data_IF_347742192263
#
_entry.id   IF_347742192263
#
_cell.length_a   1.000
_cell.length_b   1.000
_cell.length_c   1.000
_cell.angle_alpha   90.00
_cell.angle_beta   90.00
_cell.angle_gamma   90.00
#
_symmetry.space_group_name_H-M   'P 1'
#
loop_
_entity.id
_entity.type
_entity.pdbx_description
1 polymer ?
#
# COMPACT_ATOMS: atom_id res chain seq x y z
N UNK A 1 -22.55 47.31 -58.05
CA UNK A 1 -22.51 46.13 -56.61
C UNK A 1 -21.63 45.60 -56.35
N UNK A 2 -20.59 45.71 -55.27
CA UNK A 2 -19.47 45.19 -54.93
C UNK A 2 -19.10 43.93 -53.98
N UNK A 3 -19.05 42.56 -54.96
CA UNK A 3 -18.59 41.35 -54.08
C UNK A 3 -17.25 41.59 -53.81
N UNK A 4 -17.69 41.03 -51.68
CA UNK A 4 -16.88 41.67 -50.62
C UNK A 4 -16.33 40.61 -50.35
N UNK A 5 -14.62 40.37 -50.85
CA UNK A 5 -13.56 39.10 -50.39
C UNK A 5 -13.58 39.18 -49.24
N UNK A 6 -13.27 37.61 -48.51
CA UNK A 6 -13.14 37.17 -47.31
C UNK A 6 -11.73 37.70 -46.94
N UNK A 7 -11.32 37.76 -45.39
CA UNK A 7 -10.06 38.08 -45.28
C UNK A 7 -9.13 36.40 -45.00
N UNK A 8 -8.15 36.40 -45.06
CA UNK A 8 -7.48 35.51 -45.15
C UNK A 8 -7.28 34.66 -43.36
N UNK A 9 -7.64 33.65 -42.78
CA UNK A 9 -7.20 33.31 -41.48
C UNK A 9 -5.68 33.05 -40.95
N UNK A 10 -5.76 33.38 -39.54
CA UNK A 10 -4.80 33.44 -39.23
C UNK A 10 -4.16 32.36 -38.90
N UNK A 11 -3.01 32.36 -39.00
CA UNK A 11 -1.99 31.09 -38.92
C UNK A 11 -1.63 30.88 -37.10
N UNK A 12 -2.18 30.30 -36.10
CA UNK A 12 -2.16 29.74 -34.85
C UNK A 12 -0.40 29.33 -34.65
N UNK A 13 -0.30 30.34 -33.72
CA UNK A 13 1.02 30.32 -33.13
C UNK A 13 1.14 29.25 -31.91
N UNK A 14 2.28 28.29 -31.71
CA UNK A 14 2.29 27.00 -30.75
C UNK A 14 2.86 27.71 -29.65
N UNK A 15 1.60 28.02 -28.65
CA UNK A 15 1.71 28.73 -27.07
C UNK A 15 2.22 27.27 -26.34
N UNK A 16 3.14 27.35 -25.92
CA UNK A 16 4.08 26.83 -24.85
C UNK A 16 3.21 26.85 -23.67
N UNK A 17 1.82 26.39 -23.22
CA UNK A 17 1.40 26.46 -21.96
C UNK A 17 2.49 25.93 -20.99
N UNK A 18 3.44 26.63 -19.82
CA UNK A 18 3.80 25.85 -18.83
C UNK A 18 2.36 25.44 -17.68
N UNK A 19 1.94 23.68 -18.21
CA UNK A 19 1.42 23.48 -17.27
C UNK A 19 2.16 23.36 -15.96
N UNK A 20 1.50 23.74 -14.88
CA UNK A 20 2.08 24.46 -13.32
C UNK A 20 2.00 23.21 -12.84
N UNK A 21 3.33 22.56 -12.10
CA UNK A 21 2.76 20.97 -11.18
C UNK A 21 2.15 21.28 -10.27
N UNK A 22 0.81 20.91 -10.22
CA UNK A 22 0.42 20.17 -9.10
C UNK A 22 0.67 18.66 -8.92
N UNK A 23 0.79 18.69 -7.69
CA UNK A 23 1.39 17.64 -7.36
C UNK A 23 0.03 15.96 -7.45
N UNK A 24 0.52 15.30 -8.66
CA UNK A 24 -0.69 14.13 -8.67
C UNK A 24 -1.26 13.73 -7.65
N UNK A 25 -2.52 14.10 -7.59
CA UNK A 25 -2.88 13.27 -6.18
C UNK A 25 -2.56 11.69 -6.21
N UNK A 26 -2.00 10.75 -5.13
CA UNK A 26 -1.60 9.70 -5.66
C UNK A 26 -3.04 8.80 -5.56
N UNK A 27 -2.85 7.75 -6.87
CA UNK A 27 -4.24 6.95 -6.85
C UNK A 27 -4.32 6.43 -4.84
N UNK A 28 -5.57 6.74 -4.85
CA UNK A 28 -6.23 6.15 -3.27
C UNK A 28 -6.09 5.01 -2.85
N UNK A 29 -5.41 4.20 -3.62
CA UNK A 29 -5.43 2.79 -3.41
C UNK A 29 -3.92 2.35 -4.26
N UNK A 30 -2.48 2.39 -3.65
CA UNK A 30 -1.75 1.28 -3.97
C UNK A 30 -1.58 0.88 -3.07
N UNK A 31 -1.49 -1.15 -3.44
CA UNK A 31 -1.40 -1.80 -1.96
C UNK A 31 0.38 -1.62 -1.47
N UNK A 32 0.83 -0.91 -1.61
CA UNK A 32 2.37 -0.57 -1.27
C UNK A 32 2.28 0.87 -0.50
N UNK A 33 2.61 1.44 0.52
CA UNK A 33 3.32 2.46 0.80
C UNK A 33 4.43 2.61 0.91
N UNK A 34 5.20 4.31 0.64
CA UNK A 34 6.24 4.21 0.59
C UNK A 34 7.26 4.41 2.19
N UNK A 35 8.22 3.98 1.76
CA UNK A 35 8.77 3.80 3.53
C UNK A 35 8.72 5.00 4.95
N UNK A 36 8.30 5.30 5.43
CA UNK A 36 8.67 6.55 6.50
C UNK A 36 9.78 7.37 6.49
N UNK A 37 10.71 7.04 6.05
CA UNK A 37 11.87 8.01 5.84
C UNK A 37 11.95 8.80 4.35
N UNK A 38 10.63 8.41 3.12
CA UNK A 38 10.56 9.05 2.11
C UNK A 38 9.90 10.23 2.66
N UNK A 39 10.74 11.11 1.73
CA UNK A 39 10.20 12.34 2.19
C UNK A 39 10.05 13.42 0.87
N UNK A 40 9.44 14.71 0.78
CA UNK A 40 9.71 15.75 -0.20
C UNK A 40 10.87 16.75 -0.31
N UNK A 41 11.50 16.24 -1.36
CA UNK A 41 13.03 17.06 -1.12
C UNK A 41 12.31 18.62 -0.60
N UNK A 42 13.48 19.18 -0.27
CA UNK A 42 13.66 20.66 -0.08
C UNK A 42 14.13 21.48 -1.82
N UNK A 43 13.22 22.42 -1.58
CA UNK A 43 13.25 23.49 -2.74
C UNK A 43 14.72 23.65 -3.41
N UNK A 44 15.74 23.87 -2.17
CA UNK A 44 17.25 24.00 -2.59
C UNK A 44 18.02 23.05 -3.26
N UNK A 45 17.14 21.15 -2.71
CA UNK A 45 18.23 20.00 -3.60
C UNK A 45 18.40 19.89 -4.97
N UNK A 46 18.90 19.12 -5.44
CA UNK A 46 18.61 19.22 -6.72
C UNK A 46 17.95 18.83 -7.07
N UNK A 47 17.56 19.13 -8.24
CA UNK A 47 16.37 19.16 -9.48
C UNK A 47 16.62 17.57 -10.04
N UNK A 48 15.42 16.07 -9.75
CA UNK A 48 15.95 15.21 -10.34
C UNK A 48 14.61 14.81 -10.94
N UNK A 49 15.28 13.72 -12.56
CA UNK A 49 14.57 13.41 -13.34
C UNK A 49 14.69 11.98 -13.42
N UNK A 50 14.05 11.47 -14.37
CA UNK A 50 14.29 9.79 -14.28
C UNK A 50 13.68 9.58 -16.07
N UNK A 51 14.52 8.70 -16.98
CA UNK A 51 14.14 8.95 -18.42
C UNK A 51 14.11 7.62 -18.43
N UNK A 52 13.25 7.15 -19.15
CA UNK A 52 12.58 5.52 -19.56
C UNK A 52 12.71 5.81 -20.86
N UNK A 53 13.07 4.12 -21.50
CA UNK A 53 14.19 3.49 -22.62
C UNK A 53 13.59 2.53 -22.95
N UNK A 54 12.48 2.27 -23.70
CA UNK A 54 11.92 1.12 -23.60
C UNK A 54 12.98 0.15 -24.72
N UNK A 55 12.75 -0.90 -25.51
CA UNK A 55 13.47 -1.26 -26.28
C UNK A 55 13.50 -0.79 -28.34
N UNK A 56 12.32 -0.05 -28.07
CA UNK A 56 12.07 0.26 -29.20
C UNK A 56 11.45 1.73 -29.36
N UNK A 57 11.47 2.51 -27.98
CA UNK A 57 10.72 3.74 -28.55
C UNK A 57 11.73 4.50 -27.98
N UNK A 58 11.55 5.95 -28.21
CA UNK A 58 12.20 7.04 -27.71
C UNK A 58 12.22 7.05 -26.09
N UNK A 59 13.32 7.89 -25.44
CA UNK A 59 13.46 7.83 -23.92
C UNK A 59 12.22 8.78 -23.71
N UNK A 60 11.69 8.89 -22.63
CA UNK A 60 10.62 9.65 -22.03
C UNK A 60 10.97 9.84 -20.85
N UNK A 61 11.19 11.45 -20.69
CA UNK A 61 11.66 11.98 -19.69
C UNK A 61 10.50 12.73 -18.60
N UNK A 62 10.85 12.45 -16.69
CA UNK A 62 9.63 12.34 -15.85
C UNK A 62 10.40 13.43 -15.27
N UNK A 63 9.95 14.12 -14.49
CA UNK A 63 10.41 15.24 -13.72
C UNK A 63 9.88 14.69 -12.16
N UNK A 64 11.11 14.30 -11.37
CA UNK A 64 10.59 14.04 -10.19
C UNK A 64 11.13 14.72 -9.03
N UNK A 65 11.35 16.25 -9.16
CA UNK A 65 12.21 17.41 -8.37
C UNK A 65 11.17 17.43 -7.24
N UNK A 66 9.61 17.61 -7.15
CA UNK A 66 9.01 18.09 -5.87
C UNK A 66 8.52 16.98 -5.07
N UNK A 67 8.85 15.44 -5.85
CA UNK A 67 8.16 13.86 -5.12
C UNK A 67 8.55 13.49 -4.10
N UNK A 68 8.20 12.99 -3.28
CA UNK A 68 8.80 12.16 -1.99
C UNK A 68 9.05 11.01 -2.64
N UNK A 69 7.77 10.30 -4.23
CA UNK A 69 8.43 9.46 -4.48
C UNK A 69 7.71 9.32 -6.26
N UNK A 70 8.10 8.19 -6.88
CA UNK A 70 7.72 8.60 -8.22
C UNK A 70 7.56 6.95 -8.25
N UNK A 71 6.57 7.03 -9.39
CA UNK A 71 6.04 5.40 -9.75
C UNK A 71 7.02 5.29 -10.82
N UNK A 72 7.21 3.58 -11.33
CA UNK A 72 7.40 3.48 -12.49
C UNK A 72 6.50 2.34 -13.09
N UNK A 73 5.63 2.59 -14.17
CA UNK A 73 4.83 1.78 -14.93
C UNK A 73 6.03 0.98 -15.63
N UNK A 74 5.18 -0.63 -15.90
CA UNK A 74 5.80 -1.00 -16.90
C UNK A 74 5.50 -0.74 -18.07
N UNK A 75 6.31 -0.92 -19.06
CA UNK A 75 5.45 -0.50 -20.37
C UNK A 75 4.14 -1.39 -21.09
N UNK A 76 3.21 -0.92 -20.65
CA UNK A 76 2.12 -1.74 -21.13
C UNK A 76 1.99 -2.01 -22.77
N UNK A 77 1.88 -3.29 -22.46
CA UNK A 77 2.11 -3.94 -23.43
C UNK A 77 0.79 -4.22 -24.29
N UNK A 78 -0.49 -3.90 -24.77
CA UNK A 78 -1.55 -4.24 -24.98
C UNK A 78 -2.73 -5.52 -24.54
N UNK A 79 -1.80 -6.46 -25.32
CA UNK A 79 -1.72 -7.71 -25.18
C UNK A 79 -1.73 -9.15 -23.83
N UNK A 80 -1.02 -8.56 -22.59
CA UNK A 80 -1.51 -9.30 -21.61
C UNK A 80 -1.77 -8.85 -20.19
N UNK A 81 -3.52 -9.14 -19.51
CA UNK A 81 -3.60 -8.75 -18.68
C UNK A 81 -2.89 -8.69 -17.28
N UNK A 82 -2.02 -10.19 -17.26
CA UNK A 82 -1.37 -10.19 -16.37
C UNK A 82 0.22 -9.33 -15.63
N UNK A 83 0.35 -8.18 -16.35
CA UNK A 83 1.02 -7.63 -16.07
C UNK A 83 1.08 -6.59 -14.50
N UNK A 84 1.65 -7.00 -14.21
CA UNK A 84 1.10 -5.92 -12.21
C UNK A 84 1.62 -4.01 -13.06
N UNK A 85 0.40 -3.42 -12.63
CA UNK A 85 0.42 -2.06 -13.25
C UNK A 85 1.65 -1.12 -12.50
N UNK A 86 2.16 -1.71 -11.50
CA UNK A 86 3.41 -0.97 -10.97
C UNK A 86 4.69 -1.98 -11.07
N UNK A 87 5.88 -1.34 -11.54
CA UNK A 87 6.80 -2.28 -11.29
C UNK A 87 7.82 -1.75 -10.32
N UNK A 88 8.91 -0.87 -10.22
CA UNK A 88 9.47 -0.26 -9.27
C UNK A 88 8.64 1.01 -9.23
N UNK A 89 9.23 1.16 -7.50
CA UNK A 89 9.40 2.95 -6.72
C UNK A 89 10.82 3.85 -6.81
N UNK A 90 10.45 4.86 -7.10
CA UNK A 90 11.80 5.62 -7.01
C UNK A 90 11.46 6.67 -5.79
N UNK A 91 12.67 6.86 -4.85
CA UNK A 91 12.17 7.24 -3.54
C UNK A 91 13.18 8.41 -3.11
N UNK A 92 12.89 9.00 -2.44
CA UNK A 92 13.99 10.05 -2.26
C UNK A 92 13.80 10.76 -0.82
N UNK A 93 14.36 11.21 -0.28
CA UNK A 93 14.60 11.30 1.38
C UNK A 93 15.18 12.67 1.59
N UNK A 94 14.83 13.36 2.90
CA UNK A 94 15.17 14.44 3.60
C UNK A 94 16.48 15.29 2.95
N UNK A 95 17.03 14.51 2.40
CA UNK A 95 18.45 15.03 1.30
C UNK A 95 18.84 15.17 0.13
N UNK A 96 18.03 14.52 -0.49
CA UNK A 96 17.73 14.52 -1.94
C UNK A 96 17.81 13.57 -2.49
N UNK A 97 18.18 11.99 -1.67
CA UNK A 97 19.10 10.85 -1.78
C UNK A 97 17.93 10.42 -2.72
N UNK A 98 17.94 10.03 -4.22
CA UNK A 98 16.84 8.83 -4.63
C UNK A 98 17.58 7.50 -4.47
N UNK A 99 16.66 6.31 -4.34
CA UNK A 99 16.78 5.30 -3.99
C UNK A 99 15.98 4.28 -5.13
N UNK A 100 15.57 3.34 -5.41
CA UNK A 100 14.97 2.26 -6.50
C UNK A 100 14.70 1.27 -5.38
N UNK A 101 13.23 0.73 -5.41
CA UNK A 101 12.87 -0.18 -4.77
C UNK A 101 12.22 -1.03 -6.14
N UNK A 102 11.90 -2.33 -6.27
CA UNK A 102 11.53 -3.42 -6.73
C UNK A 102 9.60 -3.94 -6.49
N UNK A 103 8.66 -3.27 -6.67
CA UNK A 103 7.13 -3.20 -6.00
C UNK A 103 6.74 -4.91 -6.54
N UNK A 104 7.57 -5.68 -5.76
CA UNK A 104 7.44 -7.38 -6.13
C UNK A 104 7.22 -7.62 -7.72
N UNK A 105 7.53 -6.88 -8.39
CA UNK A 105 7.55 -7.20 -9.85
C UNK A 105 8.16 -8.53 -10.48
N UNK A 106 6.86 -9.23 -11.21
CA UNK A 106 6.80 -10.47 -11.75
C UNK A 106 8.15 -11.03 -12.33
N UNK A 107 8.45 -10.03 -13.36
CA UNK A 107 9.89 -10.13 -14.01
C UNK A 107 10.82 -9.87 -13.57
N UNK A 108 10.99 -8.69 -12.77
CA UNK A 108 12.26 -8.23 -11.37
C UNK A 108 12.45 -6.72 -12.07
N UNK A 109 12.95 -6.05 -11.00
CA UNK A 109 13.96 -4.62 -11.39
C UNK A 109 15.21 -5.59 -10.93
N UNK A 110 16.30 -4.79 -11.86
CA UNK A 110 17.51 -5.12 -12.06
C UNK A 110 18.09 -4.29 -11.99
N UNK A 111 19.52 -3.99 -11.10
CA UNK A 111 20.80 -2.91 -10.83
C UNK A 111 21.65 -3.79 -10.80
N UNK A 112 22.57 -3.13 -11.85
CA UNK A 112 24.05 -3.62 -11.83
C UNK A 112 23.91 -5.29 -12.38
N UNK A 113 23.09 -5.65 -13.12
CA UNK A 113 23.30 -6.69 -13.67
C UNK A 113 22.24 -8.00 -12.68
N UNK A 114 22.48 -7.16 -10.96
CA UNK A 114 21.61 -8.37 -9.88
C UNK A 114 20.36 -7.94 -9.91
N UNK A 115 19.47 -9.01 -10.02
CA UNK A 115 18.08 -8.76 -9.27
C UNK A 115 18.02 -7.54 -8.13
N UNK A 116 17.26 -7.30 -8.07
CA UNK A 116 16.93 -6.25 -6.54
C UNK A 116 15.82 -6.98 -5.60
N UNK A 117 16.02 -7.25 -4.38
CA UNK A 117 15.02 -7.97 -3.40
C UNK A 117 13.55 -7.08 -3.32
N UNK A 118 12.14 -7.88 -3.88
CA UNK A 118 11.11 -7.00 -3.73
C UNK A 118 11.29 -6.35 -2.42
N UNK A 119 10.50 -4.78 -2.49
CA UNK A 119 9.95 -4.03 -1.02
C UNK A 119 11.56 -3.52 -0.51
N UNK A 120 12.63 -3.78 -0.89
CA UNK A 120 13.88 -3.33 -0.43
C UNK A 120 14.20 -1.58 -1.39
N UNK A 121 14.82 -0.85 -0.78
CA UNK A 121 15.39 0.02 -1.22
C UNK A 121 16.99 -0.08 -1.47
N UNK A 122 17.29 0.14 -2.54
CA UNK A 122 18.58 0.30 -3.03
C UNK A 122 19.04 1.48 -2.99
N UNK A 123 19.94 2.11 -2.76
CA UNK A 123 20.12 3.81 -3.40
C UNK A 123 20.67 3.58 -4.49
N UNK A 124 19.86 4.45 -5.07
CA UNK A 124 20.69 4.56 -6.93
C UNK A 124 21.44 5.96 -7.35
N UNK A 125 22.59 5.74 -8.02
CA UNK A 125 23.26 6.59 -8.39
C UNK A 125 22.98 7.11 -9.70
N UNK A 126 22.91 8.39 -10.22
CA UNK A 126 22.53 8.81 -11.66
C UNK A 126 23.56 8.05 -12.99
N UNK A 127 25.02 7.92 -12.47
CA UNK A 127 25.29 6.85 -13.22
C UNK A 127 25.20 5.48 -13.60
N UNK A 128 24.41 4.74 -12.73
CA UNK A 128 23.62 3.50 -12.45
C UNK A 128 22.37 3.33 -13.31
N UNK A 129 22.01 2.83 -14.59
CA UNK A 129 21.28 1.98 -15.42
C UNK A 129 20.29 1.04 -14.47
N UNK A 130 19.18 1.43 -14.36
CA UNK A 130 18.37 0.38 -13.61
C UNK A 130 17.53 -0.31 -14.92
N UNK A 131 17.09 -1.66 -14.97
CA UNK A 131 16.47 -2.07 -15.97
C UNK A 131 15.31 -2.58 -15.35
N UNK A 132 14.11 -2.61 -15.88
CA UNK A 132 12.58 -3.07 -15.75
C UNK A 132 12.16 -4.43 -16.53
N UNK A 133 12.12 -5.09 -15.69
CA UNK A 133 12.03 -6.49 -16.25
C UNK A 133 12.97 -7.57 -17.29
N UNK A 134 12.55 -8.20 -18.01
CA UNK A 134 13.52 -8.99 -18.23
C UNK A 134 13.32 -8.76 -20.11
N UNK A 135 14.52 -9.21 -20.98
CA UNK A 135 14.00 -9.30 -22.48
C UNK A 135 13.16 -10.39 -23.09
N UNK A 136 12.55 -9.69 -24.05
CA UNK A 136 12.83 -8.49 -25.06
C UNK A 136 12.22 -7.69 -24.31
N UNK A 137 10.95 -7.52 -23.62
CA UNK A 137 10.23 -6.30 -23.46
C UNK A 137 10.64 -5.48 -21.72
N UNK A 138 11.86 -5.12 -21.71
CA UNK A 138 12.45 -4.37 -20.72
C UNK A 138 12.21 -3.05 -21.03
N UNK A 139 12.53 -2.41 -19.82
CA UNK A 139 12.58 -0.62 -19.96
C UNK A 139 13.65 -0.54 -19.41
N UNK A 140 14.88 0.36 -19.63
CA UNK A 140 15.46 0.77 -19.04
C UNK A 140 15.18 2.17 -18.52
N UNK A 141 15.93 2.40 -17.18
CA UNK A 141 15.21 3.47 -16.53
C UNK A 141 17.12 3.83 -16.30
N UNK A 142 17.19 5.27 -16.24
CA UNK A 142 18.43 6.40 -15.84
C UNK A 142 18.11 7.49 -15.01
N UNK A 143 18.90 7.59 -13.86
CA UNK A 143 18.37 8.78 -13.05
C UNK A 143 19.27 10.38 -13.50
N UNK A 144 18.63 11.41 -13.43
CA UNK A 144 19.53 12.62 -14.05
C UNK A 144 19.43 13.33 -12.91
N UNK A 145 20.66 13.87 -11.98
CA UNK A 145 20.20 14.95 -11.48
C UNK A 145 21.02 16.36 -12.01
N UNK A 146 20.13 17.27 -11.77
CA UNK A 146 20.71 18.28 -12.45
C UNK A 146 21.75 18.83 -11.25
N UNK A 147 23.02 19.44 -11.47
CA UNK A 147 23.82 20.28 -10.03
C UNK A 147 23.41 21.69 -9.98
N UNK A 148 22.23 21.51 -9.13
CA UNK A 148 21.98 22.33 -8.37
C UNK A 148 22.48 23.95 -8.53
N UNK A 149 22.13 24.98 -9.69
CA UNK A 149 23.22 26.32 -9.55
C UNK A 149 23.58 26.95 -8.12
N UNK A 150 24.31 26.28 -7.82
CA UNK A 150 24.97 26.66 -6.77
C UNK A 150 25.02 28.17 -6.73
N UNK A 151 24.16 29.13 -5.92
CA UNK A 151 24.37 30.37 -6.27
C UNK A 151 25.53 30.94 -5.36
N UNK A 152 26.53 31.42 -6.64
CA UNK A 152 27.43 32.39 -5.68
C UNK A 152 26.77 33.55 -4.71
N UNK A 153 27.04 32.79 -3.61
CA UNK A 153 26.76 33.92 -2.46
C UNK A 153 27.45 35.16 -2.57
N UNK A 154 27.35 36.12 -3.56
CA UNK A 154 28.17 36.98 -3.72
C UNK A 154 28.58 38.34 -2.42
N UNK A 155 29.84 38.19 -2.09
CA UNK A 155 30.23 38.85 -1.05
C UNK A 155 29.70 39.96 -0.69
N UNK A 156 28.95 40.25 0.59
CA UNK A 156 28.91 41.01 1.51
C UNK A 156 30.01 42.26 1.33
N UNK A 157 30.13 42.80 0.09
CA UNK A 157 31.13 43.80 0.38
C UNK A 157 31.12 45.22 0.56
N UNK A 158 31.25 45.35 2.40
CA UNK A 158 31.31 46.38 2.92
C UNK A 158 32.01 47.41 2.11
N UNK A 159 30.78 48.32 1.50
CA UNK A 159 31.93 49.49 1.60
C UNK A 159 31.24 50.43 2.50
N UNK A 160 32.38 51.19 2.95
CA UNK A 160 31.91 52.63 4.22
C UNK A 160 31.96 54.19 3.32
N UNK A 161 30.58 54.45 3.73
CA UNK A 161 30.08 55.88 3.01
C UNK A 161 29.82 56.79 4.84
N UNK A 162 30.37 57.60 4.51
CA UNK A 162 30.32 58.18 6.18
C UNK A 162 29.58 59.90 5.59
N UNK A 163 28.25 59.63 6.04
CA UNK A 163 27.67 61.26 6.35
C UNK A 163 26.51 61.13 7.17
N UNK A 164 26.26 61.48 8.49
CA UNK A 164 25.78 62.88 9.36
C UNK A 164 24.69 63.70 8.47
N UNK A 165 23.79 63.90 9.27
CA UNK A 165 21.88 64.27 9.29
C UNK A 165 21.86 63.58 10.63
N UNK A 166 21.07 65.15 11.25
CA UNK A 166 20.69 64.93 12.70
C UNK A 166 18.92 65.39 12.77
N UNK A 167 18.64 65.15 14.18
CA UNK A 167 17.32 65.53 14.58
C UNK A 167 16.49 64.74 14.03
N UNK A 168 14.87 64.33 14.90
CA UNK A 168 14.47 64.74 16.02
C UNK A 168 13.97 63.80 16.60
N UNK A 169 13.26 64.34 17.88
CA UNK A 169 12.21 63.97 18.84
C UNK A 169 10.93 62.69 18.59
N UNK A 170 10.78 61.96 19.17
CA UNK A 170 10.90 61.49 20.53
C UNK A 170 10.00 61.17 21.39
N UNK A 171 9.33 60.15 22.23
CA UNK A 171 8.51 60.02 23.46
C UNK A 171 8.02 58.75 23.96
N UNK A 172 9.11 58.97 25.64
CA UNK A 172 8.68 58.29 26.50
C UNK A 172 7.51 58.10 26.81
N UNK A 173 7.07 56.64 27.72
CA UNK A 173 6.24 56.55 28.96
C UNK A 173 5.65 54.71 28.78
N UNK A 174 5.43 54.01 29.65
CA UNK A 174 5.37 53.74 30.93
C UNK A 174 4.95 53.05 31.91
N UNK A 175 5.81 51.89 32.36
CA UNK A 175 5.62 50.78 33.10
C UNK A 175 4.10 50.23 32.72
N UNK A 176 3.74 49.01 33.78
CA UNK A 176 3.68 48.36 34.69
C UNK A 176 3.96 46.85 34.57
N UNK A 177 4.63 46.13 35.59
CA UNK A 177 4.49 44.98 36.07
C UNK A 177 3.82 44.90 37.38
N UNK A 178 2.97 43.26 37.63
CA UNK A 178 2.60 42.56 38.84
C UNK A 178 2.69 40.90 38.95
N UNK A 179 3.26 40.66 39.79
CA UNK A 179 3.60 39.49 39.76
C UNK A 179 2.85 38.73 41.49
N UNK A 180 2.42 37.64 41.65
CA UNK A 180 2.12 36.99 42.36
C UNK A 180 1.29 35.25 42.27
N UNK A 181 1.60 34.40 42.61
CA UNK A 181 1.84 33.54 43.64
C UNK A 181 0.61 33.80 44.73
N UNK A 182 0.19 32.75 45.35
CA UNK A 182 0.12 31.29 45.61
C UNK A 182 -0.85 30.48 46.07
N UNK A 183 -0.82 29.13 46.62
CA UNK A 183 0.13 28.31 47.18
C UNK A 183 -1.26 26.86 46.88
N UNK A 184 -0.33 25.36 47.12
CA UNK A 184 -0.42 24.15 47.73
C UNK A 184 -2.33 23.42 47.19
N UNK A 185 -2.02 22.17 47.24
CA UNK A 185 -1.43 21.04 47.87
C UNK A 185 -2.17 19.62 48.01
N UNK A 186 -1.68 18.80 47.94
CA UNK A 186 -0.25 18.20 48.65
C UNK A 186 -0.10 16.59 48.61
N UNK A 187 0.62 15.71 48.56
CA UNK A 187 0.98 14.45 49.10
C UNK A 187 1.43 13.86 47.73
N UNK A 188 2.87 13.16 47.56
CA UNK A 188 3.32 11.87 48.66
C UNK A 188 2.64 10.63 48.15
N UNK A 189 2.89 9.51 47.96
CA UNK A 189 4.68 9.09 48.48
C UNK A 189 5.25 7.96 47.48
N UNK A 190 6.81 8.44 47.57
CA UNK A 190 7.43 6.73 46.49
C UNK A 190 7.82 6.11 47.68
N UNK A 191 7.99 4.81 46.87
CA UNK A 191 8.33 3.69 47.22
C UNK A 191 9.66 3.03 46.82
N UNK A 192 10.90 2.67 47.15
CA UNK A 192 11.99 1.88 46.20
C UNK A 192 12.76 1.38 47.51
N UNK A 193 12.65 0.01 46.76
CA UNK A 193 13.65 -1.17 47.49
C UNK A 193 13.52 -2.52 47.12
N UNK A 194 14.93 -2.97 47.09
CA UNK A 194 16.38 -2.72 46.69
C UNK A 194 16.75 -3.91 45.75
N UNK A 195 17.96 -3.64 45.42
CA UNK A 195 18.79 -4.54 44.61
C UNK A 195 19.12 -5.50 45.91
N UNK A 196 19.42 -6.88 45.71
CA UNK A 196 20.42 -7.75 46.13
C UNK A 196 21.92 -8.76 45.60
N UNK A 197 22.79 -8.47 46.10
CA UNK A 197 23.94 -8.65 46.04
C UNK A 197 24.56 -10.53 46.40
N UNK A 198 25.51 -11.06 45.73
CA UNK A 198 25.95 -12.07 46.27
C UNK A 198 25.33 -13.27 46.36
N UNK A 199 25.90 -14.14 45.50
CA UNK A 199 26.32 -15.49 45.97
C UNK A 199 27.07 -16.47 44.76
N UNK A 200 28.33 -16.85 45.40
CA UNK A 200 29.17 -17.40 44.52
C UNK A 200 29.43 -19.18 44.66
N UNK A 201 29.11 -19.93 43.26
CA UNK A 201 29.30 -21.07 43.50
C UNK A 201 30.27 -21.80 42.63
N UNK A 202 31.56 -22.38 42.94
CA UNK A 202 32.42 -23.09 42.42
C UNK A 202 31.26 -24.49 42.04
N UNK A 203 31.81 -25.71 41.51
CA UNK A 203 32.90 -26.48 41.22
C UNK A 203 32.61 -27.04 39.79
N UNK A 204 33.75 -28.41 39.74
CA UNK A 204 33.70 -29.26 38.90
C UNK A 204 34.17 -29.73 37.53
N UNK A 205 35.21 -29.81 37.37
CA UNK A 205 35.36 -30.02 35.74
C UNK A 205 34.90 -31.92 35.81
N UNK A 206 34.34 -31.69 34.85
CA UNK A 206 34.02 -33.03 33.68
C UNK A 206 34.79 -33.73 32.53
N UNK A 207 34.79 -35.22 31.83
CA UNK A 207 36.03 -35.07 31.04
C UNK A 207 34.65 -35.13 29.43
N UNK A 208 35.91 -35.60 28.89
CA UNK A 208 35.17 -35.06 27.31
C UNK A 208 35.10 -36.94 27.05
N UNK A 209 34.08 -37.05 26.45
CA UNK A 209 34.26 -38.38 25.67
C UNK A 209 34.35 -37.99 24.20
N UNK A 210 34.93 -38.61 23.32
CA UNK A 210 34.95 -39.06 21.74
C UNK A 210 33.62 -39.75 21.20
N UNK A 211 32.94 -39.31 20.34
CA UNK A 211 32.12 -40.12 19.69
C UNK A 211 31.31 -40.19 18.75
N UNK A 212 31.58 -40.98 17.72
CA UNK A 212 32.04 -40.71 16.16
C UNK A 212 30.69 -40.35 15.04
N UNK A 213 31.33 -39.65 14.22
CA UNK A 213 30.50 -39.54 12.39
C UNK A 213 30.05 -40.65 12.72
N UNK A 214 28.57 -41.08 12.33
CA UNK A 214 27.84 -41.53 11.55
C UNK A 214 26.94 -40.87 10.49
N UNK A 215 27.65 -40.65 9.14
CA UNK A 215 26.72 -40.38 8.05
C UNK A 215 25.25 -40.85 8.11
N UNK A 216 24.36 -39.72 8.14
CA UNK A 216 23.00 -40.24 7.67
C UNK A 216 22.97 -40.61 6.09
N UNK A 217 22.42 -41.36 5.88
CA UNK A 217 22.37 -42.08 4.62
C UNK A 217 21.84 -40.98 3.48
N UNK A 218 21.74 -40.55 2.13
CA UNK A 218 21.23 -39.86 1.59
C UNK A 218 19.49 -40.57 0.75
N UNK A 219 18.53 -40.64 1.40
CA UNK A 219 17.01 -40.79 1.55
C UNK A 219 17.27 -39.81 -0.01
N UNK A 220 16.71 -39.90 -0.67
CA UNK A 220 16.10 -40.00 -2.33
C UNK A 220 14.84 -39.05 -2.00
N UNK A 221 15.32 -37.57 -2.44
CA UNK A 221 14.78 -36.45 -1.99
C UNK A 221 13.41 -36.51 -2.98
N UNK A 222 12.36 -37.03 -2.49
CA UNK A 222 10.98 -36.87 -3.22
C UNK A 222 10.35 -35.61 -3.70
N UNK A 223 10.15 -35.17 -5.07
CA UNK A 223 9.66 -33.71 -5.32
C UNK A 223 8.43 -33.64 -4.95
N UNK A 224 8.06 -33.45 -3.58
CA UNK A 224 7.12 -32.75 -2.34
C UNK A 224 6.91 -30.92 -3.18
N UNK A 225 5.90 -30.79 -3.32
CA UNK A 225 5.41 -29.37 -2.48
C UNK A 225 5.16 -28.98 -1.38
N UNK A 226 5.98 -27.71 -0.73
CA UNK A 226 5.87 -27.19 0.19
C UNK A 226 4.63 -27.08 1.03
N UNK A 227 3.91 -28.26 2.13
CA UNK A 227 2.58 -27.75 2.57
C UNK A 227 2.16 -26.64 3.29
N UNK A 228 3.11 -25.68 3.79
CA UNK A 228 3.60 -24.06 3.88
C UNK A 228 2.97 -22.86 3.02
N UNK A 229 3.65 -23.38 1.85
CA UNK A 229 3.71 -22.35 0.64
C UNK A 229 3.47 -22.87 -0.92
N UNK A 230 2.90 -23.88 -0.51
CA UNK A 230 2.95 -24.42 -2.50
C UNK A 230 4.48 -24.29 -2.61
N UNK A 231 5.01 -23.87 -2.76
CA UNK A 231 6.64 -23.96 -3.72
C UNK A 231 7.43 -25.00 -3.80
N UNK A 232 7.88 -25.11 -4.55
CA UNK A 232 8.58 -26.60 -5.13
C UNK A 232 10.07 -26.85 -4.08
N UNK A 233 9.81 -27.16 -2.77
CA UNK A 233 10.67 -27.24 -2.22
C UNK A 233 9.93 -27.94 -0.60
N UNK A 234 11.12 -28.65 0.44
CA UNK A 234 10.13 -29.72 1.04
C UNK A 234 9.85 -28.86 2.70
N UNK A 235 9.01 -29.18 2.92
CA UNK A 235 8.36 -28.60 3.73
C UNK A 235 8.90 -28.07 5.21
N UNK A 236 9.92 -28.54 5.73
CA UNK A 236 10.94 -28.00 6.34
C UNK A 236 11.91 -27.06 5.84
N UNK A 237 12.22 -27.40 4.73
CA UNK A 237 13.13 -25.76 4.01
C UNK A 237 12.63 -24.87 3.71
N UNK A 238 11.47 -24.24 4.05
CA UNK A 238 10.59 -23.62 3.61
C UNK A 238 11.50 -22.02 4.14
N UNK A 239 11.71 -21.53 3.24
CA UNK A 239 12.38 -19.79 3.17
C UNK A 239 11.23 -18.93 4.13
N UNK A 240 10.13 -19.34 3.88
CA UNK A 240 8.96 -18.05 4.25
C UNK A 240 8.64 -18.75 5.68
N UNK A 241 8.69 -20.05 6.21
CA UNK A 241 8.24 -20.01 7.13
C UNK A 241 8.98 -21.46 8.16
N UNK A 242 10.22 -21.10 8.67
CA UNK A 242 11.12 -21.72 9.30
C UNK A 242 10.79 -22.26 10.60
N UNK A 243 9.66 -21.81 11.01
CA UNK A 243 9.30 -22.73 12.39
C UNK A 243 8.41 -23.36 11.95
N UNK A 244 8.26 -25.16 12.61
CA UNK A 244 7.17 -26.09 12.77
C UNK A 244 5.79 -25.52 12.43
N UNK A 245 5.05 -25.67 12.26
CA UNK A 245 3.68 -25.55 11.82
C UNK A 245 2.77 -25.81 12.98
N UNK A 246 3.25 -26.16 14.13
CA UNK A 246 2.43 -26.58 15.03
C UNK A 246 2.18 -26.15 15.98
N UNK A 247 1.64 -24.72 16.16
CA UNK A 247 1.53 -24.09 17.35
C UNK A 247 0.66 -22.46 16.82
N UNK A 248 0.41 -22.65 15.19
CA UNK A 248 -0.85 -21.15 15.05
C UNK A 248 -2.24 -22.13 14.62
N UNK A 249 -2.87 -21.35 15.00
CA UNK A 249 -4.18 -21.77 15.15
C UNK A 249 -4.90 -22.20 14.08
N UNK A 250 -4.91 -21.23 12.97
CA UNK A 250 -5.50 -21.05 11.65
C UNK A 250 -4.62 -22.61 11.04
N UNK A 251 -4.17 -23.05 11.34
CA UNK A 251 -3.25 -24.70 10.64
C UNK A 251 -4.07 -25.58 11.26
N UNK A 252 -4.85 -25.72 12.63
CA UNK A 252 -5.39 -26.89 13.23
C UNK A 252 -6.95 -26.91 13.66
N UNK A 253 -7.43 -25.34 13.25
CA UNK A 253 -8.66 -24.86 13.42
C UNK A 253 -9.51 -25.38 12.69
N UNK A 254 -9.43 -25.84 11.18
CA UNK A 254 -10.02 -26.65 10.30
C UNK A 254 -9.65 -28.52 10.13
N UNK A 255 -8.58 -28.93 11.20
CA UNK A 255 -8.20 -30.26 10.57
C UNK A 255 -9.14 -30.72 11.83
N UNK A 256 -9.96 -32.00 11.18
CA UNK A 256 -10.79 -32.52 11.98
C UNK A 256 -12.07 -32.27 12.02
N UNK A 257 -12.68 -30.84 11.63
CA UNK A 257 -13.64 -30.49 11.31
C UNK A 257 -14.46 -30.53 10.32
N UNK A 258 -15.66 -31.40 10.52
CA UNK A 258 -16.28 -32.16 8.87
C UNK A 258 -16.74 -30.30 8.57
N UNK A 259 -17.58 -29.72 9.24
CA UNK A 259 -18.26 -28.31 8.78
C UNK A 259 -17.51 -27.03 9.51
N UNK A 260 -16.71 -26.56 8.84
CA UNK A 260 -16.56 -25.23 9.70
C UNK A 260 -17.10 -24.37 8.97
N UNK A 261 -17.41 -23.19 9.86
CA UNK A 261 -18.61 -22.36 9.71
C UNK A 261 -17.70 -21.21 8.83
N UNK A 262 -17.29 -21.02 7.90
CA UNK A 262 -16.31 -20.25 7.11
C UNK A 262 -17.06 -19.26 6.57
N UNK A 263 -16.89 -18.00 6.68
CA UNK A 263 -17.01 -17.12 5.78
C UNK A 263 -15.81 -17.14 4.92
N UNK A 264 -15.81 -16.24 3.58
CA UNK A 264 -14.32 -16.14 2.89
C UNK A 264 -14.16 -17.57 2.18
N UNK A 265 -15.00 -18.64 2.33
CA UNK A 265 -14.91 -19.92 1.67
C UNK A 265 -15.65 -19.84 0.09
N UNK A 266 -14.94 -20.57 -1.17
CA UNK A 266 -16.27 -20.44 -2.39
C UNK A 266 -17.98 -21.21 -2.11
N UNK A 267 -18.05 -21.80 -1.27
CA UNK A 267 -18.98 -22.46 -0.88
C UNK A 267 -19.56 -23.77 -1.66
N UNK A 268 -18.17 -24.61 -2.18
CA UNK A 268 -18.28 -25.44 -3.27
C UNK A 268 -17.80 -24.80 -4.80
N UNK A 269 -17.95 -25.24 -5.95
CA UNK A 269 -17.46 -25.22 -6.54
C UNK A 269 -19.13 -24.82 -7.97
N UNK A 270 -19.43 -23.61 -7.54
CA UNK A 270 -20.53 -23.35 -8.04
C UNK A 270 -20.43 -22.30 -8.73
N UNK A 271 -20.89 -22.19 -10.16
CA UNK A 271 -21.30 -21.79 -11.31
C UNK A 271 -22.81 -20.95 -11.69
N UNK A 272 -22.64 -19.66 -11.85
CA UNK A 272 -23.95 -18.68 -12.11
C UNK A 272 -23.90 -19.09 -13.64
N UNK A 273 -24.66 -19.89 -14.45
CA UNK A 273 -24.51 -19.96 -15.79
C UNK A 273 -24.88 -18.48 -16.85
N UNK A 274 -25.69 -18.55 -16.24
CA UNK A 274 -26.57 -16.37 -16.73
C UNK A 274 -26.42 -15.40 -15.33
N UNK A 275 -25.76 -14.37 -15.91
CA UNK A 275 -25.84 -12.63 -15.28
C UNK A 275 -25.66 -11.61 -15.90
N UNK A 276 -25.81 -10.56 -15.06
CA UNK A 276 -25.64 -9.25 -16.10
C UNK A 276 -24.33 -8.29 -14.75
N UNK A 277 -23.46 -8.21 -15.09
CA UNK A 277 -22.59 -7.45 -14.72
C UNK A 277 -22.99 -5.68 -15.05
N UNK A 278 -23.23 -5.00 -13.80
CA UNK A 278 -23.42 -3.40 -13.72
C UNK A 278 -22.75 -2.86 -12.99
N UNK A 279 -21.76 -1.84 -13.81
CA UNK A 279 -20.49 -1.52 -13.96
C UNK A 279 -20.75 -0.65 -12.57
N UNK A 280 -19.67 -0.69 -11.68
CA UNK A 280 -19.32 0.56 -10.73
C UNK A 280 -18.17 1.30 -11.24
N UNK A 281 -18.83 2.61 -10.30
CA UNK A 281 -17.27 3.77 -10.83
C UNK A 281 -15.97 3.19 -10.06
N UNK A 282 -15.02 3.64 -10.88
CA UNK A 282 -13.45 3.73 -10.09
C UNK A 282 -13.21 4.40 -9.03
N UNK A 283 -13.91 4.76 -8.67
CA UNK A 283 -13.39 5.95 -7.50
C UNK A 283 -13.01 5.40 -6.25
N UNK A 284 -12.30 4.14 -6.04
CA UNK A 284 -11.61 3.31 -5.16
C UNK A 284 -12.79 3.17 -4.27
N UNK A 285 -14.08 3.10 -4.18
CA UNK A 285 -15.43 2.35 -3.59
C UNK A 285 -15.85 1.73 -4.37
N UNK A 286 -15.80 0.92 -5.54
CA UNK A 286 -16.01 0.10 -6.45
C UNK A 286 -17.28 -1.28 -5.72
N UNK A 287 -16.45 -1.59 -4.40
CA UNK A 287 -17.41 -2.59 -3.49
C UNK A 287 -18.00 -2.09 -2.84
N UNK A 288 -17.94 -0.92 -2.23
CA UNK A 288 -18.99 -0.42 -1.36
C UNK A 288 -20.42 -0.07 -2.27
N UNK A 289 -19.98 0.40 -3.51
CA UNK A 289 -21.19 0.38 -4.94
C UNK A 289 -21.54 -0.30 -4.77
N UNK A 290 -21.27 -1.45 -5.27
CA UNK A 290 -21.41 -3.19 -5.38
C UNK A 290 -22.46 -3.65 -4.24
N UNK A 291 -22.09 -3.59 -3.23
CA UNK A 291 -22.54 -3.44 -2.13
C UNK A 291 -24.10 -2.76 -1.20
N UNK A 292 -24.32 -1.78 -1.72
CA UNK A 292 -24.76 -0.64 -2.21
C UNK A 292 -26.44 -1.29 -2.84
N UNK A 293 -25.71 -1.31 -4.33
CA UNK A 293 -26.32 -1.86 -5.52
C UNK A 293 -27.61 -3.14 -4.67
N UNK A 294 -26.57 -3.98 -4.42
CA UNK A 294 -27.42 -5.23 -3.70
C UNK A 294 -28.35 -4.91 -2.24
N UNK A 295 -27.69 -4.30 -1.90
CA UNK A 295 -29.05 -4.03 -0.78
C UNK A 295 -29.77 -2.78 -0.84
N UNK A 296 -30.00 -2.29 -1.99
CA UNK A 296 -30.95 -1.19 -2.49
C UNK A 296 -32.01 -2.12 -3.22
N UNK A 297 -31.20 -3.77 -3.65
CA UNK A 297 -32.29 -4.25 -4.38
C UNK A 297 -32.12 -4.34 -6.02
N UNK A 298 -31.01 -4.42 -6.42
CA UNK A 298 -30.85 -4.35 -7.66
C UNK A 298 -30.78 -2.67 -8.34
N UNK A 299 -30.95 -1.68 -7.58
CA UNK A 299 -31.34 0.05 -7.98
C UNK A 299 -30.20 0.74 -7.68
N UNK A 300 -29.70 1.31 -8.52
CA UNK A 300 -28.42 2.34 -8.68
C UNK A 300 -28.91 3.56 -7.81
N UNK A 301 -30.29 4.01 -7.66
CA UNK A 301 -30.93 4.76 -6.54
C UNK A 301 -31.73 4.54 -5.83
N UNK A 302 -31.20 4.19 -4.12
CA UNK A 302 -32.06 3.85 -2.96
C UNK A 302 -31.14 4.75 -1.47
N UNK A 303 -31.36 4.08 -0.58
CA UNK A 303 -31.13 4.05 0.43
C UNK A 303 -30.06 4.13 1.35
N UNK A 304 -29.12 2.89 0.85
CA UNK A 304 -27.69 2.65 0.86
C UNK A 304 -26.83 3.45 -0.09
N UNK A 305 -26.07 3.82 0.33
CA UNK A 305 -24.83 4.91 -0.29
C UNK A 305 -23.43 4.55 -0.11
N UNK A 306 -22.31 4.34 -0.91
CA UNK A 306 -21.24 3.73 -0.64
C UNK A 306 -20.50 4.24 0.34
N UNK A 307 -20.32 5.81 0.38
CA UNK A 307 -19.57 6.78 1.40
C UNK A 307 -20.57 6.74 3.02
N UNK A 308 -21.61 6.19 3.01
CA UNK A 308 -22.22 5.87 3.64
C UNK A 308 -21.76 4.75 4.85
N UNK A 309 -22.42 3.66 3.94
CA UNK A 309 -21.62 1.74 4.14
C UNK A 309 -20.74 1.92 5.02
N UNK A 310 -19.43 2.63 3.72
CA UNK A 310 -17.92 2.49 4.29
C UNK A 310 -17.65 3.07 5.71
N UNK A 311 -18.25 4.09 5.71
CA UNK A 311 -18.11 4.78 7.76
C UNK A 311 -19.05 3.96 8.79
N UNK A 312 -20.09 3.57 7.97
CA UNK A 312 -20.97 2.26 9.18
C UNK A 312 -20.29 0.92 9.31
N UNK A 313 -19.52 0.13 7.98
CA UNK A 313 -18.33 -0.64 8.26
C UNK A 313 -17.52 -0.65 9.22
N UNK A 314 -16.58 0.32 8.85
CA UNK A 314 -15.50 0.60 9.52
C UNK A 314 -15.66 0.70 11.35
N UNK A 315 -16.72 1.37 11.07
CA UNK A 315 -17.38 1.41 12.50
C UNK A 315 -17.43 0.63 13.14
N UNK A 316 -18.21 -0.38 12.97
CA UNK A 316 -18.86 -1.98 12.87
C UNK A 316 -17.33 -2.69 13.51
N UNK A 317 -16.13 -3.00 12.37
CA UNK A 317 -14.89 -3.17 13.00
C UNK A 317 -14.36 -2.99 14.33
N UNK A 318 -14.24 -1.33 14.48
CA UNK A 318 -13.52 -0.30 15.33
C UNK A 318 -14.34 -1.43 16.76
N UNK A 319 -15.26 -1.19 16.39
CA UNK A 319 -16.22 -1.54 17.87
C UNK A 319 -16.51 -2.80 18.14
N UNK A 320 -16.49 -3.94 17.15
CA UNK A 320 -16.63 -5.39 17.36
C UNK A 320 -14.65 -6.00 17.14
N UNK A 321 -13.37 -5.49 17.58
CA UNK A 321 -12.29 -6.64 17.28
C UNK A 321 -12.35 -7.58 17.67
N UNK A 322 -12.74 -8.01 18.97
CA UNK A 322 -12.90 -10.08 19.50
C UNK A 322 -14.26 -10.41 18.94
N UNK A 323 -14.69 -9.68 18.16
CA UNK A 323 -16.19 -10.70 17.12
C UNK A 323 -15.49 -11.34 16.19
N UNK A 324 -15.96 -13.03 16.34
CA UNK A 324 -15.58 -14.19 15.68
C UNK A 324 -15.55 -14.53 14.33
N UNK A 325 -15.37 -14.44 13.27
CA UNK A 325 -15.12 -14.59 11.71
C UNK A 325 -14.44 -16.07 11.54
N UNK A 326 -15.06 -17.05 10.95
CA UNK A 326 -14.20 -18.38 10.16
C UNK A 326 -13.61 -19.07 11.82
N UNK A 327 -13.44 -18.46 12.53
CA UNK A 327 -12.73 -19.43 14.21
C UNK A 327 -11.65 -17.77 14.59
N UNK A 328 -11.82 -17.05 14.11
CA UNK A 328 -10.62 -16.13 13.88
C UNK A 328 -10.99 -14.51 14.36
N UNK A 329 -10.42 -13.62 15.23
CA UNK A 329 -11.48 -12.31 15.53
C UNK A 329 -11.23 -11.26 14.42
N UNK A 330 -12.29 -10.07 14.30
CA UNK A 330 -11.84 -9.18 13.16
C UNK A 330 -10.67 -8.14 13.33
N UNK A 331 -9.91 -8.35 14.90
CA UNK A 331 -8.57 -7.61 14.95
C UNK A 331 -7.33 -8.72 14.63
N UNK A 332 -7.76 -10.09 14.66
CA UNK A 332 -6.71 -11.19 13.70
C UNK A 332 -6.67 -10.75 12.34
N UNK A 333 -8.03 -10.56 11.56
CA UNK A 333 -8.00 -10.82 9.99
C UNK A 333 -7.34 -9.41 9.78
N UNK A 334 -7.69 -8.27 10.15
CA UNK A 334 -7.37 -6.65 10.24
C UNK A 334 -5.44 -7.23 10.47
N UNK A 335 -4.81 -7.28 11.19
CA UNK A 335 -3.71 -7.82 11.34
C UNK A 335 -3.17 -8.62 10.53
N UNK A 336 -3.62 -9.56 9.82
CA UNK A 336 -3.24 -11.01 8.55
C UNK A 336 -3.38 -9.72 7.38
N UNK A 337 -4.52 -8.87 7.24
CA UNK A 337 -4.94 -8.59 5.73
C UNK A 337 -3.84 -7.28 5.54
N UNK A 338 -3.34 -6.51 6.71
CA UNK A 338 -2.76 -5.00 6.71
C UNK A 338 -1.39 -5.07 7.48
N UNK A 339 -1.39 -5.58 8.47
CA UNK A 339 -0.19 -5.73 9.40
C UNK A 339 -0.52 -4.68 10.01
N UNK A 340 -1.58 -4.31 10.25
CA UNK A 340 -2.47 -2.61 11.32
C UNK A 340 -3.11 -2.79 12.44
N UNK A 341 -3.25 -2.07 13.40
CA UNK A 341 -4.26 -1.73 13.89
C UNK A 341 -5.39 -1.76 14.05
N UNK A 342 -6.90 -2.11 14.42
CA UNK A 342 -8.12 -1.84 14.02
C UNK A 342 -8.59 -0.30 13.98
N UNK A 343 -7.65 0.21 14.92
CA UNK A 343 -7.58 1.96 14.89
C UNK A 343 -7.04 2.33 13.45
N UNK A 344 -5.81 1.79 12.90
CA UNK A 344 -5.28 2.61 11.78
C UNK A 344 -6.00 1.99 10.72
N UNK A 345 -6.42 0.87 10.77
CA UNK A 345 -7.50 0.46 9.76
C UNK A 345 -8.33 1.14 9.35
N UNK A 346 -9.19 1.28 10.37
CA UNK A 346 -10.79 1.36 9.97
C UNK A 346 -10.22 3.78 9.64
N UNK A 347 -9.74 3.89 10.91
CA UNK A 347 -9.19 5.45 9.96
C UNK A 347 -8.93 5.02 8.56
N UNK A 348 -8.04 4.29 8.08
CA UNK A 348 -7.98 4.39 6.69
C UNK A 348 -9.72 4.00 5.77
N UNK A 349 -10.30 3.25 5.86
CA UNK A 349 -11.12 3.00 5.47
C UNK A 349 -12.38 3.47 5.38
N UNK A 350 -12.29 4.77 6.82
CA UNK A 350 -13.22 5.64 6.71
C UNK A 350 -12.97 6.35 5.59
N UNK A 351 -11.45 6.85 5.44
CA UNK A 351 -11.58 8.21 4.56
C UNK A 351 -11.26 7.56 2.75
N UNK A 352 -11.20 6.34 2.73
CA UNK A 352 -10.32 6.27 1.65
C UNK A 352 -9.95 4.68 1.55
N UNK A 353 -9.50 4.17 0.22
CA UNK A 353 -9.33 2.89 0.03
C UNK A 353 -9.97 1.87 -0.40
N UNK A 354 -9.51 1.23 -1.25
CA UNK A 354 -10.31 0.07 -1.41
C UNK A 354 -10.70 -0.87 -0.14
N UNK A 355 -12.14 -1.78 -0.06
CA UNK A 355 -12.47 -2.43 0.70
C UNK A 355 -12.33 -4.18 0.46
N UNK A 356 -12.05 -5.18 1.16
CA UNK A 356 -11.97 -6.39 0.33
C UNK A 356 -13.29 -7.64 1.56
N UNK A 357 -12.49 -8.45 1.79
CA UNK A 357 -13.40 -9.41 2.77
C UNK A 357 -13.33 -9.19 3.74
N UNK A 358 -12.70 -8.61 4.55
CA UNK A 358 -13.18 -8.18 5.82
C UNK A 358 -14.63 -6.83 5.76
N UNK A 359 -14.17 -6.04 4.99
CA UNK A 359 -15.56 -5.20 4.14
C UNK A 359 -16.90 -6.14 4.11
N UNK A 360 -16.25 -7.20 3.23
CA UNK A 360 -17.68 -8.15 3.22
C UNK A 360 -18.21 -9.23 4.17
N UNK A 361 -17.29 -9.44 4.83
CA UNK A 361 -17.98 -10.25 6.53
C UNK A 361 -18.63 -9.09 7.44
N UNK A 362 -18.01 -7.83 7.30
CA UNK A 362 -18.25 -6.80 8.14
C UNK A 362 -20.11 -6.86 7.87
N UNK A 363 -20.38 -6.58 6.43
CA UNK A 363 -21.10 -6.07 5.89
C UNK A 363 -22.41 -7.56 6.05
N UNK A 364 -21.62 -8.50 5.83
CA UNK A 364 -22.87 -9.67 5.76
C UNK A 364 -23.10 -9.91 7.23
N UNK A 365 -22.54 -9.65 8.00
CA UNK A 365 -22.86 -9.26 9.87
C UNK A 365 -23.97 -8.22 10.14
N UNK A 366 -23.66 -7.29 9.37
CA UNK A 366 -24.18 -5.59 9.97
C UNK A 366 -25.79 -5.41 9.65
N UNK A 367 -25.44 -6.66 8.35
CA UNK A 367 -26.83 -5.98 7.35
C UNK A 367 -27.96 -7.21 7.16
N UNK A 368 -27.18 -8.55 8.25
CA UNK A 368 -27.70 -9.80 8.41
C UNK A 368 -27.99 -10.82 6.19
N UNK A 369 -27.37 -10.31 5.58
CA UNK A 369 -27.16 -10.27 4.42
C UNK A 369 -26.32 -11.72 3.86
N UNK A 370 -26.87 -12.60 2.69
CA UNK A 370 -25.34 -12.95 2.54
C UNK A 370 -24.20 -12.51 1.03
N UNK A 371 -23.56 -12.54 1.16
CA UNK A 371 -22.71 -12.09 0.46
C UNK A 371 -21.79 -12.85 -0.84
N UNK A 372 -22.21 -13.69 -2.07
CA UNK A 372 -21.02 -13.97 -2.99
C UNK A 372 -20.74 -13.41 -3.90
N UNK A 373 -19.43 -13.89 -3.54
CA UNK A 373 -18.27 -13.04 -4.73
C UNK A 373 -17.79 -13.79 -5.93
N UNK A 374 -18.56 -13.56 -7.15
CA UNK A 374 -17.70 -14.69 -7.95
C UNK A 374 -16.41 -13.77 -8.93
N UNK A 375 -16.07 -14.96 -10.12
CA UNK A 375 -15.33 -14.42 -11.07
C UNK A 375 -15.32 -14.78 -12.38
N UNK A 376 -15.59 -14.05 -13.65
CA UNK A 376 -16.03 -14.04 -14.62
C UNK A 376 -15.28 -15.26 -15.22
N UNK A 377 -15.80 -16.15 -16.20
CA UNK A 377 -15.38 -17.58 -17.10
C UNK A 377 -15.52 -17.25 -18.27
N UNK A 378 -14.33 -18.12 -18.89
CA UNK A 378 -14.12 -17.94 -20.76
C UNK A 378 -15.59 -18.69 -20.57
N UNK A 379 -16.30 -18.53 -21.91
CA UNK A 379 -17.43 -18.38 -22.18
C UNK A 379 -18.65 -17.82 -21.34
N UNK A 380 -18.45 -16.89 -20.60
CA UNK A 380 -19.44 -16.17 -20.13
C UNK A 380 -19.93 -16.66 -18.53
N UNK A 381 -19.61 -17.55 -18.35
CA UNK A 381 -20.58 -18.08 -16.93
C UNK A 381 -19.97 -17.50 -15.60
N UNK A 382 -20.04 -17.63 -14.79
CA UNK A 382 -19.71 -17.07 -13.51
C UNK A 382 -19.54 -17.86 -12.37
N UNK A 383 -18.03 -18.37 -11.50
CA UNK A 383 -17.80 -19.33 -10.89
C UNK A 383 -17.58 -18.40 -9.58
N UNK A 384 -18.28 -18.80 -8.67
CA UNK A 384 -18.14 -18.03 -6.93
C UNK A 384 -17.10 -18.99 -6.53
N UNK A 385 -16.08 -17.80 -6.31
CA UNK A 385 -14.48 -17.67 -5.74
C UNK A 385 -15.04 -17.29 -4.33
N UNK A 386 -15.85 -17.00 -3.37
CA UNK A 386 -16.13 -16.71 -2.34
C UNK A 386 -17.32 -16.23 -2.07
N UNK A 387 -18.21 -16.62 -0.39
CA UNK A 387 -18.92 -16.72 0.12
C UNK A 387 -18.90 -15.56 1.89
N UNK A 388 -19.64 -14.91 2.05
CA UNK A 388 -19.65 -14.03 3.34
C UNK A 388 -21.27 -14.40 3.67
N UNK A 389 -21.75 -15.41 4.17
CA UNK A 389 -22.70 -15.96 4.63
C UNK A 389 -23.20 -15.67 6.08
N UNK A 390 -24.63 -15.24 6.40
CA UNK A 390 -24.75 -14.18 7.62
C UNK A 390 -25.20 -15.57 8.67
N UNK A 391 -24.58 -15.30 9.80
CA UNK A 391 -25.04 -16.51 10.75
C UNK A 391 -26.58 -16.56 11.31
N UNK A 392 -27.20 -15.53 10.80
CA UNK A 392 -28.65 -15.38 11.49
C UNK A 392 -29.31 -15.47 9.96
N UNK A 393 -30.00 -17.11 9.59
CA UNK A 393 -30.90 -17.02 8.45
C UNK A 393 -31.46 -16.03 7.68
N UNK A 394 -31.20 -15.85 6.41
CA UNK A 394 -31.64 -14.55 5.38
C UNK A 394 -31.98 -14.80 4.11
N UNK A 395 -32.83 -14.40 3.59
CA UNK A 395 -33.54 -14.50 1.88
C UNK A 395 -32.64 -13.47 0.88
N UNK A 396 -31.96 -12.64 1.80
CA UNK A 396 -31.20 -11.61 0.79
C UNK A 396 -29.48 -12.16 0.54
N UNK A 397 -29.68 -12.55 -0.37
CA UNK A 397 -27.94 -12.17 -1.24
C UNK A 397 -27.40 -11.60 -1.93
N UNK A 398 -26.57 -10.77 -1.76
CA UNK A 398 -26.07 -9.98 -2.61
C UNK A 398 -24.86 -10.51 -3.54
N UNK A 399 -24.97 -10.29 -4.47
CA UNK A 399 -24.19 -11.13 -5.52
C UNK A 399 -22.74 -10.14 -5.98
N UNK A 400 -21.28 -9.92 -5.92
CA UNK A 400 -20.80 -9.00 -6.50
C UNK A 400 -19.52 -9.74 -7.51
N UNK A 401 -19.21 -9.52 -8.33
CA UNK A 401 -18.59 -9.90 -9.45
C UNK A 401 -16.85 -8.90 -9.44
N UNK A 402 -15.85 -10.08 -9.37
CA UNK A 402 -14.74 -9.40 -9.27
C UNK A 402 -13.71 -9.38 -9.65
N UNK A 403 -12.70 -8.64 -10.84
CA UNK A 403 -12.41 -8.25 -11.94
C UNK A 403 -11.38 -8.06 -12.11
N UNK A 404 -10.44 -8.24 -12.91
CA UNK A 404 -9.14 -7.50 -13.12
C UNK A 404 -7.82 -7.54 -11.75
N UNK A 405 -8.11 -8.24 -11.03
CA UNK A 405 -7.77 -8.43 -9.30
C UNK A 405 -7.81 -7.10 -9.06
N UNK A 406 -8.76 -6.03 -9.33
CA UNK A 406 -8.51 -4.79 -8.86
C UNK A 406 -9.65 -4.00 -8.56
N UNK A 407 -10.79 -4.65 -9.40
CA UNK A 407 -12.56 -3.94 -9.08
C UNK A 407 -13.23 -4.69 -8.92
N UNK A 408 -14.69 -4.40 -8.59
CA UNK A 408 -15.59 -5.10 -8.16
C UNK A 408 -16.90 -4.38 -8.59
N UNK A 409 -17.94 -5.23 -9.45
CA UNK A 409 -19.03 -5.08 -10.06
C UNK A 409 -20.11 -5.54 -9.32
N UNK A 410 -21.52 -4.97 -9.52
CA UNK A 410 -22.55 -5.69 -8.73
C UNK A 410 -22.90 -6.92 -10.14
N UNK A 411 -23.52 -7.95 -9.65
CA UNK A 411 -23.65 -9.27 -10.32
C UNK A 411 -25.35 -9.07 -10.26
N UNK A 412 -25.58 -8.94 -11.14
CA UNK A 412 -27.43 -9.82 -11.31
C UNK A 412 -27.60 -11.20 -12.02
N UNK A 413 -28.26 -12.00 -11.23
CA UNK A 413 -28.14 -13.56 -11.80
C UNK A 413 -29.46 -13.06 -12.62
N UNK A 414 -29.65 -13.87 -13.57
CA UNK A 414 -30.80 -14.07 -14.35
C UNK A 414 -30.91 -15.46 -14.05
#
# INVERSE_FOLDING_TARGET
>A
RAHKAAPPRPTSACGHSQVGAAAFGAPSSMPWAPPSWCAAPRPDDAAAAVTLQSHRGEPQRHDISGSAYYLLEGSQHEDKEDTSCWHAAVLRNEKGRCFIMDLSSSTGTFMNKQRLKPNKAYKWNPDVTVVLGMPPHHVKASLHLAQGTKRSREGDSSEEASSSGASSSGRAAKRRAVAAEAASGAGAAAAAVPASAGASSSCSTGPREASARAEPAQQAASKGKCDKCDGPHRTEACPHFKKPRDGHKDAWVNYGRKHPLQMGRSGGKFFLKSGRAVPQPGDGSCLFHSLCFGLNGGRSNGQFMASRLRKELAQFVQSNPRMKISGDTLEEWVRWDTNSSVDSYTRRIRSGGWGGGIEMAACSLLKRVNIHVYEQRRGGAFERISCFDSPTPTKQTIHVLYQGGVHYDALVPR
#
